data_IF_185464058765
#
_entry.id   IF_185464058765
#
_cell.length_a   1.000
_cell.length_b   1.000
_cell.length_c   1.000
_cell.angle_alpha   90.00
_cell.angle_beta   90.00
_cell.angle_gamma   90.00
#
_symmetry.space_group_name_H-M   'P 1'
#
loop_
_entity.id
_entity.type
_entity.pdbx_description
1 polymer ?
#
# COMPACT_ATOMS: atom_id res chain seq x y z
N UNK A 1 0.04 -38.58 -24.63
CA UNK A 1 -0.62 -38.92 -25.95
C UNK A 1 -2.08 -39.81 -25.85
N UNK A 2 -1.92 -40.61 -25.08
CA UNK A 2 -2.92 -41.11 -24.60
C UNK A 2 -4.13 -41.21 -24.37
N UNK A 3 -3.90 -40.42 -23.28
CA UNK A 3 -5.27 -39.54 -22.89
C UNK A 3 -5.49 -38.27 -23.28
N UNK A 4 -4.87 -37.64 -24.17
CA UNK A 4 -5.50 -36.41 -24.85
C UNK A 4 -5.80 -36.30 -26.38
N UNK A 5 -5.94 -37.79 -26.95
CA UNK A 5 -5.50 -38.06 -28.56
C UNK A 5 -4.51 -36.95 -29.23
N UNK A 6 -4.58 -37.62 -30.63
CA UNK A 6 -3.04 -36.99 -31.18
C UNK A 6 -3.37 -35.71 -31.25
N UNK A 7 -4.07 -35.15 -32.36
CA UNK A 7 -5.15 -33.49 -31.99
C UNK A 7 -4.14 -32.82 -30.84
N UNK A 8 -4.81 -32.78 -30.23
CA UNK A 8 -4.30 -32.48 -28.72
C UNK A 8 -3.04 -32.43 -28.16
N UNK A 9 -2.52 -33.43 -28.44
CA UNK A 9 -1.12 -33.69 -28.27
C UNK A 9 -0.47 -32.95 -29.23
N UNK A 10 -0.43 -32.74 -30.23
CA UNK A 10 0.30 -32.26 -31.11
C UNK A 10 0.17 -30.52 -31.06
N UNK A 11 -0.98 -30.02 -30.42
CA UNK A 11 -1.14 -28.31 -30.27
C UNK A 11 -0.61 -28.24 -29.09
N UNK A 12 -0.42 -29.00 -28.16
CA UNK A 12 0.35 -29.27 -26.70
C UNK A 12 2.34 -29.06 -27.31
N UNK A 13 2.41 -29.95 -27.98
CA UNK A 13 3.74 -30.17 -28.10
C UNK A 13 4.62 -29.03 -28.95
N UNK A 14 3.63 -28.55 -29.96
CA UNK A 14 3.99 -27.19 -30.66
C UNK A 14 4.13 -26.12 -29.76
N UNK A 15 2.89 -26.00 -28.89
CA UNK A 15 2.93 -24.87 -27.87
C UNK A 15 3.89 -24.35 -27.13
N UNK A 16 4.35 -25.75 -26.52
CA UNK A 16 5.25 -25.80 -25.37
C UNK A 16 6.66 -25.59 -26.17
N UNK A 17 7.10 -25.76 -27.48
CA UNK A 17 8.59 -25.63 -28.49
C UNK A 17 8.27 -24.34 -28.60
N UNK A 18 7.39 -23.53 -28.97
CA UNK A 18 7.19 -22.28 -28.93
C UNK A 18 7.28 -21.30 -27.57
N UNK A 19 6.96 -21.57 -26.50
CA UNK A 19 6.59 -21.31 -25.45
C UNK A 19 8.67 -21.23 -24.89
N UNK A 20 8.91 -22.49 -25.16
CA UNK A 20 10.55 -22.87 -24.28
C UNK A 20 11.39 -21.64 -25.76
N UNK A 21 11.17 -22.08 -27.05
CA UNK A 21 12.01 -21.01 -27.50
C UNK A 21 11.52 -18.88 -27.53
N UNK A 22 10.72 -19.18 -26.67
CA UNK A 22 10.54 -17.55 -26.67
C UNK A 22 10.69 -17.18 -25.18
N UNK A 23 10.48 -18.23 -24.18
CA UNK A 23 11.03 -18.20 -22.82
C UNK A 23 12.94 -17.97 -22.75
N UNK A 24 13.43 -16.79 -21.99
CA UNK A 24 15.16 -17.04 -21.37
C UNK A 24 14.74 -18.44 -20.50
N UNK A 25 15.94 -19.19 -20.28
CA UNK A 25 16.79 -20.20 -19.81
C UNK A 25 16.55 -19.97 -18.23
N UNK A 26 15.77 -20.65 -17.22
CA UNK A 26 15.68 -20.80 -16.12
C UNK A 26 17.02 -20.24 -15.41
N UNK A 27 17.68 -19.16 -14.82
CA UNK A 27 18.52 -18.94 -13.70
C UNK A 27 17.92 -18.30 -12.68
N UNK A 28 18.20 -19.00 -11.19
CA UNK A 28 18.20 -18.62 -10.31
C UNK A 28 18.51 -17.13 -9.56
N UNK A 29 19.93 -16.72 -9.82
CA UNK A 29 20.15 -15.20 -9.95
C UNK A 29 19.35 -14.46 -10.28
N UNK A 30 18.90 -14.37 -11.58
CA UNK A 30 17.76 -13.60 -12.19
C UNK A 30 16.10 -13.74 -11.14
N UNK A 31 16.17 -14.77 -11.03
CA UNK A 31 14.64 -14.69 -9.65
C UNK A 31 14.92 -14.21 -8.71
N UNK A 32 16.18 -14.43 -7.81
CA UNK A 32 16.22 -13.48 -6.77
C UNK A 32 16.46 -12.12 -7.15
N UNK A 33 16.83 -11.69 -7.95
CA UNK A 33 17.30 -10.52 -8.72
C UNK A 33 15.91 -10.05 -8.98
N UNK A 34 14.32 -10.59 -8.98
CA UNK A 34 12.87 -9.99 -9.85
C UNK A 34 13.00 -10.28 -11.10
N UNK A 35 13.80 -10.41 -11.81
CA UNK A 35 13.13 -10.83 -13.23
C UNK A 35 12.67 -11.67 -14.05
N UNK A 36 12.99 -12.46 -13.44
CA UNK A 36 12.60 -13.77 -13.69
C UNK A 36 11.62 -13.98 -12.74
N UNK A 37 10.22 -15.04 -12.53
CA UNK A 37 9.42 -15.88 -12.17
C UNK A 37 9.20 -17.38 -12.48
N UNK A 38 8.75 -18.28 -11.69
CA UNK A 38 8.72 -19.34 -12.08
C UNK A 38 7.17 -19.38 -12.20
N UNK A 39 6.68 -20.21 -13.17
CA UNK A 39 5.37 -20.05 -13.32
C UNK A 39 4.83 -21.72 -12.91
N UNK A 40 4.23 -22.41 -12.11
CA UNK A 40 3.56 -23.52 -11.79
C UNK A 40 2.40 -23.90 -12.41
N UNK A 41 1.47 -25.15 -12.65
CA UNK A 41 0.46 -25.17 -12.77
C UNK A 41 -0.06 -25.85 -11.60
N UNK A 42 -1.13 -25.80 -10.90
CA UNK A 42 -1.65 -27.07 -9.81
C UNK A 42 -3.18 -26.28 -9.70
N UNK A 43 -3.75 -27.19 -9.14
CA UNK A 43 -5.34 -27.19 -8.50
C UNK A 43 -4.97 -27.63 -7.33
N UNK A 44 -5.68 -26.79 -6.11
CA UNK A 44 -5.60 -26.55 -4.51
C UNK A 44 -6.79 -27.71 -4.35
N UNK A 45 -7.70 -27.52 -5.21
CA UNK A 45 -9.06 -28.82 -4.58
C UNK A 45 -8.55 -29.94 -5.03
N UNK A 46 -8.11 -30.30 -5.82
CA UNK A 46 -7.15 -31.94 -6.10
C UNK A 46 -5.98 -31.87 -5.59
N UNK A 47 -5.23 -31.28 -4.51
CA UNK A 47 -3.80 -31.33 -4.31
C UNK A 47 -2.85 -31.60 -5.97
N UNK A 48 -3.18 -31.62 -7.08
CA UNK A 48 -2.53 -31.29 -7.89
C UNK A 48 -1.67 -30.01 -7.93
N UNK A 49 0.10 -30.56 -8.11
CA UNK A 49 0.90 -29.75 -7.84
C UNK A 49 1.33 -28.97 -7.15
N UNK A 50 1.13 -28.92 -6.10
CA UNK A 50 1.06 -28.03 -4.73
C UNK A 50 2.36 -28.35 -4.39
N UNK A 51 2.89 -29.51 -4.44
CA UNK A 51 4.09 -29.99 -4.00
C UNK A 51 5.01 -28.98 -5.14
N UNK A 52 5.19 -28.84 -5.89
CA UNK A 52 6.34 -28.51 -6.67
C UNK A 52 6.14 -27.02 -6.24
N UNK A 53 4.69 -26.02 -5.44
CA UNK A 53 5.19 -24.61 -5.02
C UNK A 53 5.83 -24.98 -3.96
N UNK A 54 5.51 -25.58 -2.94
CA UNK A 54 6.62 -26.02 -1.70
C UNK A 54 8.02 -26.00 -2.00
N UNK A 55 8.43 -27.05 -2.82
CA UNK A 55 9.62 -27.29 -3.52
C UNK A 55 10.28 -26.21 -3.75
N UNK A 56 9.76 -25.56 -4.80
CA UNK A 56 10.25 -24.31 -5.18
C UNK A 56 10.60 -23.28 -3.99
N UNK A 57 9.69 -22.98 -3.24
CA UNK A 57 9.77 -22.32 -2.28
C UNK A 57 10.92 -22.90 -1.08
N UNK A 58 10.59 -24.22 -0.87
CA UNK A 58 12.00 -24.78 -0.06
C UNK A 58 13.39 -24.41 -0.92
N UNK A 59 13.30 -24.55 -1.93
CA UNK A 59 14.64 -24.12 -2.84
C UNK A 59 15.44 -23.06 -3.21
N UNK A 60 14.40 -22.06 -2.97
CA UNK A 60 14.82 -20.48 -3.66
C UNK A 60 14.14 -19.36 -3.09
N UNK A 61 13.61 -19.73 -1.81
CA UNK A 61 13.31 -18.21 -1.58
C UNK A 61 14.67 -18.06 -0.55
N UNK A 62 14.89 -16.50 -0.73
CA UNK A 62 16.19 -16.00 -0.21
C UNK A 62 15.69 -15.67 1.43
N UNK A 63 16.83 -15.77 2.21
CA UNK A 63 17.35 -15.08 3.52
C UNK A 63 16.34 -13.58 3.42
N UNK A 64 16.28 -13.23 4.68
CA UNK A 64 15.77 -11.57 4.77
C UNK A 64 16.72 -10.75 4.52
N UNK A 65 16.34 -9.78 3.25
CA UNK A 65 17.46 -9.23 2.54
C UNK A 65 17.42 -7.79 3.44
N UNK A 66 18.39 -7.01 3.04
CA UNK A 66 18.64 -5.79 3.49
C UNK A 66 17.73 -4.84 3.40
N UNK A 67 17.51 -3.82 3.95
CA UNK A 67 16.17 -2.87 3.68
C UNK A 67 17.05 -1.07 3.57
N UNK A 68 16.72 -0.40 2.39
CA UNK A 68 17.33 1.24 2.11
C UNK A 68 16.07 2.13 3.08
N UNK A 69 16.81 2.88 3.87
CA UNK A 69 16.20 3.90 4.45
C UNK A 69 17.06 5.56 3.72
N UNK A 70 16.11 6.56 4.48
CA UNK A 70 16.97 7.49 3.81
C UNK A 70 18.16 7.70 4.50
N UNK A 71 18.96 7.68 5.85
CA UNK A 71 20.15 7.72 6.44
C UNK A 71 20.76 6.54 5.97
N UNK A 72 20.50 5.24 5.78
CA UNK A 72 21.54 4.21 5.60
C UNK A 72 21.35 2.69 5.06
N UNK A 73 21.83 1.62 4.30
CA UNK A 73 21.15 0.84 4.47
C UNK A 73 21.21 -0.27 5.77
N UNK A 74 20.23 -0.55 5.95
CA UNK A 74 20.14 -1.73 7.03
C UNK A 74 20.51 -2.95 6.75
N UNK A 75 21.37 -3.84 7.23
CA UNK A 75 21.38 -5.33 7.45
C UNK A 75 20.43 -5.97 8.41
N UNK A 76 20.10 -7.21 7.45
CA UNK A 76 19.02 -7.97 8.36
C UNK A 76 19.40 -8.76 9.50
N UNK A 77 21.09 -8.89 9.71
CA UNK A 77 21.95 -9.42 10.79
C UNK A 77 22.17 -8.46 11.33
N UNK A 78 22.18 -7.55 11.39
CA UNK A 78 22.46 -6.58 12.38
C UNK A 78 21.18 -6.88 13.95
N UNK A 79 21.89 -6.37 14.76
CA UNK A 79 21.22 -6.74 16.34
C UNK A 79 20.11 -6.11 16.70
N UNK A 80 20.72 -4.71 16.23
CA UNK A 80 19.29 -3.48 16.84
C UNK A 80 17.67 -3.32 16.08
N UNK A 81 16.90 -3.78 16.93
CA UNK A 81 15.68 -3.84 16.39
C UNK A 81 14.92 -2.27 15.40
N UNK A 82 14.79 -2.84 14.06
CA UNK A 82 14.45 -2.20 13.21
C UNK A 82 13.21 -2.47 12.49
N UNK A 83 12.26 -1.80 12.23
CA UNK A 83 10.63 -2.52 11.21
C UNK A 83 10.08 -1.16 10.74
N UNK A 84 9.53 -1.62 9.81
CA UNK A 84 7.91 -0.88 9.60
C UNK A 84 6.78 -1.04 9.03
N UNK A 85 6.31 -0.50 9.26
CA UNK A 85 4.89 -0.61 9.00
C UNK A 85 4.85 -0.56 7.52
N UNK A 86 4.14 -1.61 6.70
CA UNK A 86 3.76 -1.53 5.15
C UNK A 86 2.06 -2.02 4.94
N UNK A 87 1.24 -2.09 5.96
CA UNK A 87 -0.07 -2.23 5.83
C UNK A 87 -0.72 -1.96 7.43
N UNK A 88 -2.09 -1.60 6.96
CA UNK A 88 -2.88 -1.15 8.06
C UNK A 88 -4.37 -2.02 7.84
N UNK A 89 -4.64 -2.45 8.58
CA UNK A 89 -6.22 -3.19 8.24
C UNK A 89 -7.00 -3.20 9.60
N UNK A 90 -8.65 -2.61 9.14
CA UNK A 90 -9.37 -2.06 10.44
C UNK A 90 -10.22 -2.94 10.39
N UNK A 91 -11.24 -3.55 11.48
CA UNK A 91 -12.34 -4.50 11.45
C UNK A 91 -11.88 -6.09 10.79
N UNK A 92 -11.13 -6.91 11.13
CA UNK A 92 -10.42 -7.78 10.51
C UNK A 92 -11.37 -8.85 11.33
N UNK A 93 -11.68 -8.78 12.60
CA UNK A 93 -12.42 -9.06 13.25
C UNK A 93 -14.29 -8.46 13.32
N UNK A 94 -15.18 -8.74 13.03
CA UNK A 94 -16.77 -8.31 12.59
C UNK A 94 -16.85 -7.75 14.54
N UNK A 95 -16.66 -8.04 15.23
CA UNK A 95 -17.10 -8.11 16.57
C UNK A 95 -16.16 -7.04 17.32
N UNK A 96 -15.13 -7.15 16.77
CA UNK A 96 -13.87 -5.80 17.60
C UNK A 96 -13.82 -4.97 16.45
N UNK A 97 -13.99 -3.45 16.76
CA UNK A 97 -13.44 -2.42 15.72
C UNK A 97 -12.24 -2.09 16.10
N UNK A 98 -11.12 -2.88 15.88
CA UNK A 98 -9.69 -3.01 16.04
C UNK A 98 -9.44 -2.85 14.69
N UNK A 99 -8.05 -2.18 15.07
CA UNK A 99 -7.09 -1.79 13.89
C UNK A 99 -5.51 -2.42 13.87
N UNK A 100 -5.56 -2.98 13.22
CA UNK A 100 -4.19 -3.88 13.14
C UNK A 100 -3.12 -2.83 12.35
N UNK A 101 -1.95 -2.66 12.76
CA UNK A 101 -0.96 -2.04 11.66
C UNK A 101 0.17 -3.78 11.67
N UNK A 102 0.68 -3.70 10.50
CA UNK A 102 1.70 -4.85 9.99
C UNK A 102 3.19 -4.23 9.89
N UNK A 103 3.77 -4.52 10.64
CA UNK A 103 5.20 -4.25 10.26
C UNK A 103 6.19 -5.52 9.87
N UNK A 104 6.96 -5.49 9.23
CA UNK A 104 8.14 -5.85 8.74
C UNK A 104 9.35 -5.72 9.82
N UNK A 105 9.94 -6.73 10.45
CA UNK A 105 10.75 -6.47 11.13
C UNK A 105 11.97 -6.45 9.90
N UNK A 106 12.84 -5.66 10.11
CA UNK A 106 14.19 -5.77 9.04
C UNK A 106 15.30 -5.75 9.71
N UNK A 107 15.64 -6.02 10.89
CA UNK A 107 16.80 -6.10 11.71
C UNK A 107 16.65 -6.37 12.93
N UNK A 108 17.69 -7.33 13.96
CA UNK A 108 17.10 -7.50 15.59
C UNK A 108 16.37 -8.43 15.82
N UNK A 109 15.58 -8.42 16.87
CA UNK A 109 14.81 -9.15 17.65
C UNK A 109 13.59 -8.14 18.00
N UNK A 110 12.27 -8.64 18.13
CA UNK A 110 10.56 -7.87 18.65
C UNK A 110 11.39 -9.19 20.20
N UNK A 111 11.02 -8.47 21.25
CA UNK A 111 10.73 -9.20 22.61
C UNK A 111 9.18 -8.43 22.80
N UNK A 112 8.80 -9.02 23.86
CA UNK A 112 7.29 -8.68 24.28
C UNK A 112 7.59 -7.55 25.34
N UNK A 113 6.95 -6.35 25.40
CA UNK A 113 6.74 -5.31 25.95
C UNK A 113 7.97 -4.50 25.56
N UNK A 114 8.58 -5.02 24.65
CA UNK A 114 9.87 -3.75 24.44
C UNK A 114 9.72 -2.37 24.62
N UNK A 115 10.42 -1.49 24.19
CA UNK A 115 10.48 0.12 23.59
C UNK A 115 11.14 0.33 22.40
N UNK A 116 9.91 0.79 21.81
CA UNK A 116 10.54 1.30 20.26
C UNK A 116 10.62 2.81 19.98
N UNK A 117 11.06 3.02 19.49
CA UNK A 117 11.26 4.77 18.59
C UNK A 117 10.56 4.93 17.85
N UNK A 118 9.10 5.20 17.86
CA UNK A 118 8.02 5.37 16.86
C UNK A 118 8.67 7.29 15.79
N UNK A 119 9.36 6.58 15.25
CA UNK A 119 10.19 7.56 14.36
C UNK A 119 9.32 8.81 14.00
N UNK A 120 8.70 8.45 12.99
CA UNK A 120 8.07 10.45 12.89
C UNK A 120 7.05 10.54 14.23
N UNK A 121 6.75 10.05 15.05
CA UNK A 121 6.11 11.11 16.31
C UNK A 121 7.07 11.27 17.57
N UNK A 122 8.70 10.85 16.88
CA UNK A 122 10.06 10.94 17.68
C UNK A 122 9.31 10.44 19.20
N UNK A 123 8.80 9.90 19.53
CA UNK A 123 8.16 9.29 20.79
C UNK A 123 8.59 8.11 20.95
N UNK A 124 9.28 7.34 22.05
CA UNK A 124 9.19 5.82 22.38
C UNK A 124 7.74 5.75 23.05
N UNK A 125 7.40 4.53 22.40
CA UNK A 125 6.31 3.31 23.00
C UNK A 125 6.19 2.27 23.05
N UNK A 126 5.91 1.78 24.60
CA UNK A 126 5.91 -0.01 24.59
C UNK A 126 4.74 -0.74 23.68
N UNK A 127 5.42 -1.45 23.10
CA UNK A 127 4.68 -2.76 22.35
C UNK A 127 4.07 -3.92 23.39
N UNK A 128 3.63 -3.92 24.38
CA UNK A 128 3.21 -4.77 25.39
C UNK A 128 2.61 -6.38 24.41
N UNK A 129 1.99 -6.22 23.52
CA UNK A 129 1.41 -7.22 22.67
C UNK A 129 1.60 -7.29 20.91
N UNK A 130 2.53 -7.76 20.28
CA UNK A 130 2.43 -7.60 18.80
C UNK A 130 1.44 -9.44 18.97
N UNK A 131 1.03 -9.20 17.93
CA UNK A 131 -0.25 -10.56 17.27
C UNK A 131 1.16 -11.06 15.57
N UNK A 132 0.59 -12.56 15.72
CA UNK A 132 1.21 -13.32 15.12
C UNK A 132 -0.49 -13.76 14.16
N UNK A 133 -0.46 -14.09 13.04
CA UNK A 133 -1.52 -14.33 12.12
C UNK A 133 -1.03 -15.75 11.63
N UNK A 134 -1.73 -16.63 12.40
CA UNK A 134 -1.84 -18.42 11.15
C UNK A 134 -3.07 -18.74 10.98
N UNK A 135 -3.31 -19.46 10.01
CA UNK A 135 -4.75 -19.52 9.42
C UNK A 135 -6.09 -18.89 10.07
N UNK A 136 -5.70 -17.86 10.14
CA UNK A 136 -6.96 -16.82 10.94
C UNK A 136 -7.17 -16.71 12.24
N UNK A 137 -6.49 -17.20 13.07
CA UNK A 137 -6.06 -16.89 14.42
C UNK A 137 -5.56 -16.26 15.20
N UNK A 138 -5.41 -15.52 15.97
CA UNK A 138 -4.47 -14.18 16.79
C UNK A 138 -4.01 -15.05 17.40
N UNK A 139 -2.58 -14.90 18.04
CA UNK A 139 -1.81 -15.30 18.72
C UNK A 139 -0.44 -14.31 19.56
N UNK A 140 -0.70 -13.84 20.51
CA UNK A 140 0.22 -13.04 21.22
C UNK A 140 1.94 -13.45 21.06
N UNK A 141 2.56 -12.97 20.53
CA UNK A 141 3.76 -13.09 20.38
C UNK A 141 5.05 -12.55 21.47
N UNK A 142 5.58 -13.73 21.66
CA UNK A 142 6.62 -13.57 22.06
C UNK A 142 8.05 -12.83 22.11
N UNK A 143 8.51 -13.30 21.07
CA UNK A 143 9.55 -13.02 19.92
C UNK A 143 9.44 -13.07 18.85
N UNK A 144 10.45 -12.47 17.86
CA UNK A 144 9.97 -12.61 16.12
C UNK A 144 11.52 -11.90 16.00
N UNK A 145 11.63 -12.12 14.87
CA UNK A 145 13.31 -11.73 13.91
C UNK A 145 13.21 -10.81 12.73
N UNK A 146 14.10 -10.40 11.93
CA UNK A 146 14.39 -10.13 10.85
C UNK A 146 13.61 -11.03 10.13
N UNK A 147 12.89 -10.42 9.21
CA UNK A 147 11.76 -10.95 8.06
C UNK A 147 10.45 -11.43 8.51
N UNK A 148 10.26 -11.66 10.06
CA UNK A 148 9.12 -11.82 10.23
C UNK A 148 7.65 -10.36 9.91
N UNK A 149 6.68 -10.78 10.10
CA UNK A 149 5.49 -9.95 10.03
C UNK A 149 4.71 -9.79 10.97
N UNK A 150 5.03 -8.86 12.32
CA UNK A 150 4.05 -8.75 13.41
C UNK A 150 3.09 -7.88 13.09
N UNK A 151 1.43 -7.95 13.86
CA UNK A 151 0.70 -7.00 14.09
C UNK A 151 0.48 -6.24 15.01
N UNK A 152 0.96 -5.20 15.02
CA UNK A 152 0.54 -3.87 16.18
C UNK A 152 -1.09 -3.37 16.44
N UNK A 153 -1.41 -3.52 17.68
CA UNK A 153 -2.57 -2.63 17.82
C UNK A 153 -2.79 -1.15 17.30
N UNK A 154 -3.38 -0.92 16.66
CA UNK A 154 -3.40 0.51 15.92
C UNK A 154 -4.74 1.42 16.77
N UNK A 155 -4.26 2.10 17.80
CA UNK A 155 -5.66 3.06 18.04
C UNK A 155 -5.69 5.09 17.39
N UNK A 156 -5.39 4.78 16.26
CA UNK A 156 -5.47 5.49 15.07
C UNK A 156 -3.68 6.46 14.99
N UNK A 157 -2.64 6.14 15.23
CA UNK A 157 -1.72 6.69 15.54
C UNK A 157 -0.62 6.34 14.61
N UNK A 158 -0.91 4.84 14.09
CA UNK A 158 0.38 4.75 13.29
C UNK A 158 -0.12 4.33 12.10
N UNK A 159 0.72 4.66 11.16
CA UNK A 159 0.38 5.47 9.73
C UNK A 159 1.64 4.40 8.90
N UNK A 160 0.79 4.02 7.47
CA UNK A 160 1.54 3.05 6.50
C UNK A 160 2.82 3.80 6.22
N UNK A 161 4.10 3.21 6.29
CA UNK A 161 5.94 4.00 5.80
C UNK A 161 6.00 3.78 7.70
N UNK A 162 5.42 4.00 8.63
CA UNK A 162 5.66 4.52 9.74
C UNK A 162 7.21 3.34 10.40
N UNK A 163 8.14 3.91 10.61
CA UNK A 163 9.54 3.13 10.97
C UNK A 163 9.85 2.72 12.67
N UNK A 164 9.62 1.78 13.14
CA UNK A 164 10.16 1.22 14.74
C UNK A 164 11.15 1.32 14.82
N UNK A 165 12.37 1.64 16.14
CA UNK A 165 13.38 1.23 15.90
C UNK A 165 14.36 1.23 17.57
N UNK A 166 14.99 0.77 17.77
CA UNK A 166 15.38 0.54 19.34
C UNK A 166 16.61 1.58 19.46
N UNK A 167 17.50 1.96 18.79
CA UNK A 167 18.37 3.17 18.88
C UNK A 167 18.34 4.25 17.57
N UNK A 168 18.54 4.27 16.42
CA UNK A 168 18.67 5.20 15.19
C UNK A 168 17.06 5.38 15.02
N UNK A 169 17.78 6.71 14.57
CA UNK A 169 16.26 7.18 13.89
C UNK A 169 16.33 7.21 12.31
N UNK A 170 15.82 6.10 11.93
CA UNK A 170 15.95 5.67 10.62
C UNK A 170 14.44 5.73 10.00
N UNK A 171 13.97 6.02 8.37
CA UNK A 171 12.72 6.83 7.51
C UNK A 171 13.15 5.35 6.53
N UNK A 172 12.75 4.46 6.73
CA UNK A 172 12.33 3.11 5.45
C UNK A 172 11.76 3.74 4.42
N UNK A 173 12.69 3.43 3.04
CA UNK A 173 11.69 4.02 2.01
C UNK A 173 11.25 2.44 1.26
N UNK A 174 10.65 2.89 -0.16
CA UNK A 174 10.05 1.67 -0.69
C UNK A 174 8.35 1.29 -0.68
N UNK A 175 7.95 2.57 -0.01
CA UNK A 175 6.42 2.15 0.17
C UNK A 175 6.04 3.63 -0.62
N UNK A 176 6.05 3.87 -1.75
CA UNK A 176 5.37 4.98 -2.34
C UNK A 176 3.99 5.13 -2.27
N UNK A 177 3.36 6.42 -1.96
CA UNK A 177 1.87 6.58 -2.47
C UNK A 177 1.68 6.68 -3.99
N UNK A 178 1.41 5.93 -4.50
CA UNK A 178 1.12 6.14 -5.84
C UNK A 178 0.06 7.21 -6.27
N UNK A 179 0.00 8.00 -7.18
CA UNK A 179 -1.01 8.99 -7.72
C UNK A 179 -2.31 7.60 -8.05
N UNK A 180 -3.59 7.72 -7.80
CA UNK A 180 -4.86 6.84 -8.32
C UNK A 180 -4.82 7.57 -9.57
N UNK A 181 -5.79 6.23 -10.38
CA UNK A 181 -6.19 6.38 -12.06
C UNK A 181 -7.29 7.06 -11.83
N UNK A 182 -8.23 6.69 -11.16
CA UNK A 182 -9.59 6.48 -11.24
C UNK A 182 -10.50 7.60 -10.04
N UNK A 183 -11.37 8.56 -10.28
CA UNK A 183 -11.59 9.62 -9.29
C UNK A 183 -13.15 9.33 -9.63
N UNK A 184 -14.01 9.52 -8.64
CA UNK A 184 -15.28 9.48 -8.53
C UNK A 184 -15.30 10.74 -6.91
N UNK A 185 -16.21 11.63 -7.20
CA UNK A 185 -16.95 12.21 -6.18
C UNK A 185 -18.23 11.27 -5.73
N UNK A 186 -17.82 11.30 -3.83
CA UNK A 186 -18.73 10.52 -3.11
C UNK A 186 -20.15 11.36 -2.87
N UNK A 187 -21.08 10.88 -2.95
CA UNK A 187 -22.25 11.97 -2.47
C UNK A 187 -23.00 10.93 -2.05
N UNK A 188 -23.30 11.27 -0.82
CA UNK A 188 -23.64 10.83 0.54
C UNK A 188 -25.56 10.74 0.29
N UNK A 189 -26.46 9.52 0.78
CA UNK A 189 -27.61 9.40 0.29
C UNK A 189 -28.53 10.23 1.51
N UNK A 190 -27.96 10.17 2.94
CA UNK A 190 -28.33 10.39 4.19
C UNK A 190 -27.14 11.84 4.37
N UNK A 191 -27.28 13.23 4.48
CA UNK A 191 -26.95 14.23 5.25
C UNK A 191 -26.48 14.17 6.43
N UNK A 192 -27.31 13.63 7.33
CA UNK A 192 -26.87 13.61 8.22
C UNK A 192 -25.89 12.83 9.00
N UNK A 193 -25.57 11.75 7.71
CA UNK A 193 -24.07 10.81 8.30
C UNK A 193 -22.96 11.46 7.62
N UNK A 194 -23.10 12.92 7.22
CA UNK A 194 -21.69 13.44 6.75
C UNK A 194 -20.49 13.35 7.83
N UNK A 195 -20.32 13.29 9.24
CA UNK A 195 -19.10 13.06 9.40
C UNK A 195 -19.19 11.74 9.84
N UNK A 196 -20.01 10.70 9.86
CA UNK A 196 -19.55 8.98 9.73
C UNK A 196 -18.91 8.38 8.62
N UNK A 197 -19.25 9.56 7.17
CA UNK A 197 -18.72 9.50 6.06
C UNK A 197 -17.36 9.64 5.74
N UNK A 198 -16.82 10.91 6.09
CA UNK A 198 -15.76 11.28 6.29
C UNK A 198 -14.86 10.69 7.34
N UNK A 199 -15.40 10.30 7.95
CA UNK A 199 -14.35 8.98 9.36
C UNK A 199 -14.19 7.88 8.68
N UNK A 200 -15.39 7.23 7.78
CA UNK A 200 -14.99 5.87 6.91
C UNK A 200 -14.30 5.96 6.10
N UNK A 201 -14.40 7.18 5.22
CA UNK A 201 -13.75 7.47 4.06
C UNK A 201 -11.92 7.94 4.53
N UNK A 202 -11.81 8.66 5.03
CA UNK A 202 -10.46 8.61 6.40
C UNK A 202 -10.06 6.94 6.58
N UNK A 203 -10.58 6.49 7.56
CA UNK A 203 -10.11 5.33 7.83
C UNK A 203 -10.10 4.17 7.05
N UNK A 204 -10.41 3.79 5.60
CA UNK A 204 -10.24 3.11 4.41
C UNK A 204 -9.40 3.91 3.99
N UNK A 205 -8.81 4.87 3.92
CA UNK A 205 -8.32 5.72 2.85
C UNK A 205 -6.33 5.26 3.36
N UNK A 206 -6.53 5.23 4.87
CA UNK A 206 -5.52 4.75 5.89
C UNK A 206 -5.41 3.31 5.77
N UNK A 207 -6.16 2.51 5.80
CA UNK A 207 -5.47 1.07 5.02
C UNK A 207 -4.67 1.57 3.32
N UNK A 208 -4.75 2.19 2.77
CA UNK A 208 -3.90 2.25 1.66
C UNK A 208 -4.74 1.78 0.54
N UNK A 209 -5.98 1.36 0.51
CA UNK A 209 -6.66 0.34 -0.79
C UNK A 209 -7.58 1.74 -1.55
N UNK A 210 -7.38 2.99 -1.42
CA UNK A 210 -8.06 4.14 -1.48
C UNK A 210 -7.31 5.21 -1.19
N UNK A 211 -7.71 6.63 -1.86
CA UNK A 211 -7.29 7.77 -1.17
C UNK A 211 -7.84 8.92 -1.53
N UNK A 212 -8.41 9.56 -0.45
CA UNK A 212 -9.35 10.73 -0.34
C UNK A 212 -8.68 12.31 -0.32
N UNK A 213 -9.29 12.97 -1.57
CA UNK A 213 -9.00 14.13 -1.44
C UNK A 213 -10.52 14.85 -0.86
N UNK A 214 -9.97 16.46 -0.87
CA UNK A 214 -10.58 17.66 -0.13
C UNK A 214 -10.27 18.64 -0.67
N UNK A 215 -11.19 19.11 -2.36
CA UNK A 215 -11.06 20.12 -2.40
C UNK A 215 -11.06 21.08 -1.56
N UNK A 216 -10.91 22.43 -2.08
CA UNK A 216 -10.46 23.72 -0.83
C UNK A 216 -11.61 24.38 -1.59
N UNK A 217 -11.85 24.27 -2.77
CA UNK A 217 -13.14 25.03 -2.97
C UNK A 217 -14.67 25.02 -2.04
N UNK A 218 -14.91 23.63 -2.15
CA UNK A 218 -16.41 23.54 -1.75
C UNK A 218 -15.84 22.03 -0.25
N UNK A 219 -16.83 21.24 -0.31
CA UNK A 219 -17.16 20.59 1.14
C UNK A 219 -17.11 18.73 0.17
N UNK A 220 -16.89 18.67 -1.02
CA UNK A 220 -16.91 17.30 -2.11
C UNK A 220 -15.61 16.73 -1.18
N UNK A 221 -15.92 15.55 -1.66
CA UNK A 221 -15.14 14.38 -1.13
C UNK A 221 -14.78 13.58 -2.27
N UNK A 222 -13.61 13.69 -2.52
CA UNK A 222 -13.40 12.78 -4.20
C UNK A 222 -12.72 11.70 -3.41
N UNK A 223 -12.94 10.37 -4.15
CA UNK A 223 -12.01 9.39 -4.14
C UNK A 223 -11.50 8.86 -5.25
N UNK A 224 -10.32 8.52 -5.06
CA UNK A 224 -9.08 7.76 -5.73
C UNK A 224 -9.06 6.72 -5.40
N UNK A 225 -8.86 5.93 -6.68
CA UNK A 225 -8.82 4.33 -6.79
C UNK A 225 -7.60 3.98 -8.21
N UNK A 226 -7.13 2.99 -7.96
CA UNK A 226 -6.31 2.66 -9.20
C UNK A 226 -7.42 1.46 -10.20
N UNK A 227 -8.38 0.93 -9.21
CA UNK A 227 -9.33 0.17 -9.99
C UNK A 227 -10.56 0.10 -9.84
N UNK A 228 -11.57 0.40 -10.62
CA UNK A 228 -13.16 0.01 -10.41
C UNK A 228 -13.70 -0.48 -9.34
N UNK A 229 -13.36 -1.33 -8.97
CA UNK A 229 -14.08 -2.43 -8.01
C UNK A 229 -13.53 -1.83 -6.67
N UNK A 230 -12.36 -1.39 -6.57
CA UNK A 230 -12.26 -0.36 -5.20
C UNK A 230 -13.54 0.21 -4.67
N UNK A 231 -14.00 1.02 -5.41
CA UNK A 231 -15.21 2.26 -5.41
C UNK A 231 -16.29 0.90 -4.91
N UNK A 232 -17.06 -0.30 -5.31
CA UNK A 232 -17.73 -1.09 -4.96
C UNK A 232 -17.20 -1.47 -3.80
N UNK A 233 -16.19 -1.84 -2.92
CA UNK A 233 -15.67 -2.37 -1.84
C UNK A 233 -15.76 -1.12 -1.05
N UNK A 234 -15.08 -0.10 -1.10
CA UNK A 234 -15.91 0.97 0.19
C UNK A 234 -17.20 1.25 -0.27
N UNK A 235 -17.97 1.61 -1.08
CA UNK A 235 -19.28 1.47 -0.57
C UNK A 235 -19.99 0.21 -0.41
N UNK A 236 -19.64 -0.85 -0.28
CA UNK A 236 -19.67 -2.14 0.63
C UNK A 236 -19.52 -1.98 2.36
N UNK A 237 -18.04 -1.79 2.33
CA UNK A 237 -17.67 -1.27 3.65
C UNK A 237 -17.79 -0.20 4.53
N UNK A 238 -18.48 0.99 4.33
CA UNK A 238 -19.06 2.08 4.23
C UNK A 238 -20.37 1.91 4.62
N UNK A 239 -21.02 0.85 3.78
CA UNK A 239 -22.17 0.47 4.29
C UNK A 239 -22.88 0.00 5.48
N UNK A 240 -21.96 -1.40 5.67
CA UNK A 240 -21.55 -2.12 6.51
C UNK A 240 -21.07 -2.28 8.06
N UNK A 241 -19.41 -1.46 7.86
CA UNK A 241 -19.04 -1.02 8.91
C UNK A 241 -19.48 0.45 9.40
N UNK A 242 -19.87 1.17 8.72
CA UNK A 242 -20.35 2.43 9.29
C UNK A 242 -21.80 2.99 9.36
N UNK A 243 -22.20 2.01 8.67
CA UNK A 243 -24.29 2.07 8.26
C UNK A 243 -23.78 3.63 7.53
N UNK A 244 -23.55 3.78 6.48
CA UNK A 244 -23.33 4.70 5.54
C UNK A 244 -23.71 4.63 4.45
N UNK A 245 -24.45 4.94 3.84
CA UNK A 245 -24.66 4.82 1.93
C UNK A 245 -24.66 5.72 1.38
N UNK A 246 -23.79 5.30 0.18
CA UNK A 246 -23.32 6.94 -0.60
C UNK A 246 -23.16 6.02 -2.33
N UNK A 247 -23.16 7.19 -3.09
CA UNK A 247 -23.23 6.44 -4.93
C UNK A 247 -21.70 7.05 -4.97
N UNK A 248 -21.39 7.05 -6.09
CA UNK A 248 -20.19 7.09 -6.95
C UNK A 248 -20.71 8.43 -7.96
N UNK A 249 -19.97 9.58 -8.26
CA UNK A 249 -20.62 10.28 -9.46
C UNK A 249 -19.04 10.35 -10.26
N UNK A 250 -19.34 10.61 -11.83
CA UNK A 250 -17.75 10.94 -12.49
C UNK A 250 -17.44 12.21 -11.99
N UNK A 251 -16.51 12.73 -12.09
CA UNK A 251 -15.84 13.75 -12.10
C UNK A 251 -14.50 14.04 -13.08
N UNK A 252 -14.89 15.64 -13.81
CA UNK A 252 -13.53 15.34 -14.94
C UNK A 252 -12.26 15.69 -13.86
N UNK A 253 -11.95 14.54 -13.73
CA UNK A 253 -9.89 14.54 -12.87
C UNK A 253 -9.05 13.82 -13.35
N UNK A 254 -8.34 14.04 -14.78
CA UNK A 254 -7.34 12.83 -14.87
C UNK A 254 -6.69 12.54 -14.26
N UNK A 255 -5.87 13.06 -13.37
CA UNK A 255 -5.09 12.88 -12.51
C UNK A 255 -4.32 14.16 -11.52
N UNK A 256 -4.11 13.34 -9.77
CA UNK A 256 -3.61 14.03 -9.13
C UNK A 256 -1.81 14.32 -9.16
N UNK A 257 -1.46 15.47 -8.90
CA UNK A 257 0.19 15.51 -8.33
C UNK A 257 0.31 15.94 -6.82
N UNK A 258 1.07 15.60 -5.97
CA UNK A 258 1.48 16.07 -4.40
C UNK A 258 2.10 17.02 -4.80
N UNK A 259 1.94 18.69 -4.17
CA UNK A 259 2.51 19.64 -4.95
C UNK A 259 4.09 20.70 -3.42
N UNK A 260 4.55 20.30 -4.07
CA UNK A 260 5.94 21.37 -3.35
C UNK A 260 6.73 22.50 -4.07
N UNK A 261 7.02 23.40 -2.94
CA UNK A 261 7.58 24.17 -3.34
C UNK A 261 8.51 25.09 -2.07
N UNK A 262 10.11 25.38 -2.72
CA UNK A 262 10.94 25.94 -1.08
C UNK A 262 10.35 27.65 -1.63
N UNK A 263 10.09 28.25 -2.85
CA UNK A 263 9.92 29.29 -2.46
C UNK A 263 8.50 29.88 -2.56
N UNK A 264 8.28 30.01 -1.30
CA UNK A 264 7.22 30.82 -0.64
C UNK A 264 6.24 32.08 -1.64
N UNK A 265 7.02 32.81 -2.35
CA UNK A 265 6.47 33.35 -3.06
C UNK A 265 5.96 33.00 -4.25
N UNK A 266 6.47 32.17 -4.80
CA UNK A 266 6.03 31.30 -6.38
C UNK A 266 5.10 30.07 -5.87
N UNK A 267 4.85 29.73 -4.64
CA UNK A 267 3.79 28.87 -3.92
C UNK A 267 2.83 29.49 -4.05
N UNK A 268 2.83 30.88 -3.35
CA UNK A 268 1.56 31.27 -3.04
C UNK A 268 1.22 32.46 -4.44
N UNK A 269 1.32 32.43 -5.42
CA UNK A 269 1.47 32.91 -7.09
C UNK A 269 0.41 32.04 -7.73
N UNK A 270 1.37 30.17 -7.46
CA UNK A 270 0.49 29.40 -7.95
C UNK A 270 -0.58 28.69 -7.35
N UNK A 271 -0.83 28.70 -6.02
CA UNK A 271 -1.75 28.17 -4.71
C UNK A 271 -3.38 29.70 -5.39
N UNK A 272 -3.07 30.83 -5.83
CA UNK A 272 -4.02 31.82 -6.17
C UNK A 272 -4.85 31.23 -7.40
N UNK A 273 -3.48 30.86 -8.74
CA UNK A 273 -3.97 31.02 -9.42
C UNK A 273 -4.58 29.11 -10.21
N UNK A 274 -4.19 28.14 -9.08
CA UNK A 274 -4.57 26.37 -9.18
C UNK A 274 -5.92 26.66 -8.03
N UNK A 275 -6.70 27.45 -7.77
CA UNK A 275 -7.36 27.61 -6.45
C UNK A 275 -7.98 26.43 -6.34
N UNK A 276 -8.78 26.64 -7.98
CA UNK A 276 -10.22 25.18 -7.89
C UNK A 276 -9.76 24.03 -8.41
N UNK A 277 -8.23 23.72 -8.54
CA UNK A 277 -8.03 22.55 -8.19
C UNK A 277 -7.23 22.45 -7.41
N UNK A 278 -6.81 22.58 -6.42
CA UNK A 278 -5.95 22.42 -5.55
C UNK A 278 -7.12 21.41 -3.72
N UNK A 279 -6.46 20.91 -3.46
CA UNK A 279 -7.24 20.16 -2.46
C UNK A 279 -6.20 19.13 -1.40
N UNK A 280 -6.56 18.44 -0.61
CA UNK A 280 -5.70 18.40 0.67
C UNK A 280 -5.99 16.97 0.74
N UNK A 281 -4.93 15.69 0.54
CA UNK A 281 -5.09 14.26 0.49
C UNK A 281 -5.52 13.74 2.23
N UNK A 282 -5.93 12.70 2.15
CA UNK A 282 -6.12 12.33 3.78
C UNK A 282 -5.26 12.49 4.72
N UNK A 283 -3.86 12.44 4.38
CA UNK A 283 -3.01 12.51 5.06
C UNK A 283 -2.37 14.74 5.32
N UNK A 284 -3.20 14.80 4.90
CA UNK A 284 -3.02 16.80 5.05
C UNK A 284 -2.10 17.52 4.08
N UNK A 285 -2.14 16.51 3.40
CA UNK A 285 -0.93 16.74 2.23
C UNK A 285 -1.41 17.78 1.02
N UNK A 286 -1.11 18.74 0.42
CA UNK A 286 -1.26 19.72 -0.99
C UNK A 286 -1.57 18.71 -2.22
N UNK A 287 -2.71 18.66 -3.16
CA UNK A 287 -2.56 18.22 -4.32
C UNK A 287 -3.05 19.47 -5.22
N UNK A 288 -2.87 19.19 -6.45
CA UNK A 288 -2.99 19.70 -7.48
C UNK A 288 -3.83 18.40 -8.16
N UNK A 289 -5.38 18.62 -8.80
CA UNK A 289 -6.13 17.89 -9.05
C UNK A 289 -6.59 18.25 -10.48
N UNK A 290 -5.72 17.81 -11.91
CA UNK A 290 -5.51 17.87 -12.80
C UNK A 290 -6.82 17.79 -13.67
N UNK A 291 -7.67 18.12 -14.59
CA UNK A 291 -8.59 18.24 -15.47
C UNK A 291 -7.89 17.47 -16.71
N UNK A 292 -7.15 17.73 -17.08
CA UNK A 292 -6.48 16.71 -17.90
C UNK A 292 -4.56 16.81 -17.99
N UNK A 293 -4.15 15.74 -18.46
CA UNK A 293 -2.97 15.94 -19.12
C UNK A 293 -2.12 16.64 -19.05
N UNK A 294 -2.67 17.40 -20.37
CA UNK A 294 -2.21 19.22 -20.91
C UNK A 294 -2.86 19.92 -19.64
N UNK A 295 -3.49 20.11 -18.96
CA UNK A 295 -3.65 21.01 -17.95
C UNK A 295 -2.83 21.27 -16.77
N UNK A 296 -2.29 19.25 -16.43
CA UNK A 296 -0.74 19.85 -15.63
C UNK A 296 0.22 20.12 -16.47
N UNK A 297 0.54 19.55 -17.95
CA UNK A 297 1.80 20.25 -18.25
C UNK A 297 1.78 21.65 -18.25
N UNK A 298 0.88 22.36 -19.08
CA UNK A 298 0.73 23.85 -18.46
C UNK A 298 0.90 24.59 -17.63
N UNK A 299 0.81 23.56 -16.33
CA UNK A 299 0.73 24.68 -15.04
C UNK A 299 2.23 24.00 -14.65
N UNK A 300 3.10 22.94 -14.56
CA UNK A 300 4.51 22.63 -15.12
C UNK A 300 5.24 23.63 -15.38
N UNK A 301 4.95 23.73 -16.84
CA UNK A 301 5.72 24.86 -17.56
C UNK A 301 5.17 26.38 -17.57
N UNK A 302 4.45 26.97 -16.21
CA UNK A 302 4.15 28.19 -16.19
C UNK A 302 4.66 28.17 -14.99
N UNK A 303 4.69 27.47 -13.75
CA UNK A 303 5.55 27.27 -12.79
C UNK A 303 6.17 26.66 -12.39
N UNK A 304 8.06 26.37 -13.26
CA UNK A 304 8.74 25.97 -12.97
C UNK A 304 9.28 25.72 -11.69
N UNK A 305 8.84 26.51 -10.77
CA UNK A 305 9.64 26.04 -9.34
C UNK A 305 8.65 25.08 -8.25
N UNK A 306 7.62 24.92 -9.14
CA UNK A 306 6.72 23.89 -8.10
C UNK A 306 6.82 22.64 -8.89
N UNK A 307 7.05 22.00 -7.76
CA UNK A 307 7.13 20.24 -8.02
C UNK A 307 5.80 19.74 -8.26
N UNK A 308 5.52 19.26 -9.08
CA UNK A 308 4.31 17.95 -9.29
C UNK A 308 4.96 16.98 -9.06
N UNK A 309 4.91 16.30 -7.85
CA UNK A 309 5.09 14.88 -7.77
C UNK A 309 3.99 13.82 -8.11
N UNK A 310 4.38 12.62 -8.71
CA UNK A 310 3.62 11.39 -9.07
C UNK A 310 3.34 10.59 -8.01
N UNK A 311 4.13 10.50 -7.31
CA UNK A 311 4.48 9.65 -5.85
C UNK A 311 4.60 10.65 -4.69
N UNK A 312 4.23 9.78 -3.49
CA UNK A 312 5.24 10.67 -1.99
C UNK A 312 5.34 9.75 -1.40
N UNK A 313 6.59 9.83 -0.78
CA UNK A 313 6.97 8.88 0.07
C UNK A 313 6.29 9.42 1.73
N UNK A 314 6.42 8.20 2.54
CA UNK A 314 5.80 8.10 3.81
C UNK A 314 5.94 8.93 5.31
#
# INVERSE_FOLDING_TARGET
KERLGELMWNEFEEGLELAQMASEDWDVDEFLAGKQTPVLFGTALGNFGVNMVLDTLVSYAPSPKDHETVERTVKANENEFTGFVFKIQANMDPKHRDRVAFMRICSGRYERGMKMNHVRLGKEVRVSDALMFLAGDREALEEAYAGDIIGLHNHGTIQIGDSFTSGESLNFTGIPHFAPELFRRVVLKDPLKSKQLQKGLQQLSEEGATQVFMPQINNDLILGAVGVLQFEVVAHRLAEEYKVQCTFEPVSIATVRWVHCDDKVAFEKFKKKAHDQLSVDGGGYLTYLAPSRVNLQLMQERYPEVEFRATREH
#
